data_IF_672974778442
#
_entry.id   IF_672974778442
#
_cell.length_a   1.000
_cell.length_b   1.000
_cell.length_c   1.000
_cell.angle_alpha   90.00
_cell.angle_beta   90.00
_cell.angle_gamma   90.00
#
_symmetry.space_group_name_H-M   'P 1'
#
loop_
_entity.id
_entity.type
_entity.pdbx_description
1 polymer ?
#
# COMPACT_ATOMS: atom_id res chain seq x y z
N UNK A 1 29.25 24.81 -34.19
CA UNK A 1 29.11 26.05 -33.79
C UNK A 1 28.03 26.88 -34.24
N UNK A 2 27.27 27.58 -33.20
CA UNK A 2 26.42 28.62 -33.29
C UNK A 2 25.96 29.04 -31.73
N UNK A 3 26.87 29.62 -31.56
CA UNK A 3 26.32 31.04 -30.08
C UNK A 3 25.57 32.05 -30.80
N UNK A 4 24.50 32.22 -30.16
CA UNK A 4 24.10 33.34 -30.48
C UNK A 4 23.30 34.08 -29.25
N UNK A 5 23.77 34.36 -28.72
CA UNK A 5 23.38 36.03 -27.88
C UNK A 5 21.87 36.40 -27.13
N UNK A 6 22.08 36.43 -25.66
CA UNK A 6 21.71 37.63 -24.61
C UNK A 6 20.38 38.36 -25.17
N UNK A 7 19.51 38.15 -24.94
CA UNK A 7 17.91 38.59 -24.81
C UNK A 7 17.69 38.94 -23.57
N UNK A 8 17.98 40.35 -23.46
CA UNK A 8 17.15 40.69 -21.53
C UNK A 8 15.66 41.12 -22.16
N UNK A 9 14.75 40.68 -21.65
CA UNK A 9 12.80 40.54 -21.93
C UNK A 9 12.26 41.00 -20.73
N UNK A 10 11.87 42.09 -20.48
CA UNK A 10 11.15 42.88 -19.24
C UNK A 10 9.71 41.18 -19.02
N UNK A 11 9.18 41.13 -18.37
CA UNK A 11 7.98 40.33 -18.12
C UNK A 11 6.71 41.34 -18.40
N UNK A 12 5.44 41.06 -18.32
CA UNK A 12 5.34 39.60 -17.86
C UNK A 12 3.97 39.06 -19.29
N UNK A 13 4.08 37.94 -19.65
CA UNK A 13 2.78 37.20 -20.47
C UNK A 13 1.86 35.96 -19.62
N UNK A 14 0.72 37.21 -19.31
CA UNK A 14 -0.39 36.40 -18.19
C UNK A 14 -0.11 34.78 -18.67
N UNK A 15 0.29 34.38 -17.54
CA UNK A 15 -0.15 32.59 -17.68
C UNK A 15 -1.47 31.95 -17.25
N UNK A 16 -2.51 31.62 -18.09
CA UNK A 16 -3.80 31.47 -17.86
C UNK A 16 -3.56 30.05 -17.21
N UNK A 17 -4.12 29.85 -16.09
CA UNK A 17 -3.92 28.48 -15.71
C UNK A 17 -5.07 27.50 -16.28
N UNK A 18 -4.45 25.99 -16.47
CA UNK A 18 -5.23 25.38 -17.19
C UNK A 18 -5.89 24.25 -16.05
N UNK A 19 -7.14 23.84 -16.24
CA UNK A 19 -7.55 23.25 -15.01
C UNK A 19 -6.90 21.91 -15.32
N UNK A 20 -6.13 21.69 -15.64
CA UNK A 20 -5.11 20.34 -15.71
C UNK A 20 -4.32 20.72 -14.63
N UNK A 21 -3.46 22.05 -14.18
CA UNK A 21 -2.71 22.46 -13.42
C UNK A 21 -2.98 22.59 -11.69
N UNK A 22 -4.69 22.67 -12.06
CA UNK A 22 -5.07 22.78 -10.62
C UNK A 22 -5.01 21.43 -9.87
N UNK A 23 -5.32 20.15 -10.96
CA UNK A 23 -5.34 19.08 -10.80
C UNK A 23 -3.89 18.83 -9.90
N UNK A 24 -3.01 19.49 -10.23
CA UNK A 24 -1.41 18.74 -9.35
C UNK A 24 -1.08 19.92 -8.12
N UNK A 25 -1.81 20.49 -7.65
CA UNK A 25 -1.98 21.71 -7.17
C UNK A 25 -1.64 21.42 -5.71
N UNK A 26 -0.61 20.44 -5.30
CA UNK A 26 -0.36 19.69 -3.89
C UNK A 26 -0.53 21.02 -2.95
N UNK A 27 -1.34 21.72 -2.37
CA UNK A 27 -1.17 22.83 -1.43
C UNK A 27 0.43 22.89 -1.33
N UNK A 28 0.86 24.13 -1.08
CA UNK A 28 1.93 24.54 -0.51
C UNK A 28 2.52 24.55 1.04
N UNK A 29 2.40 23.65 1.75
CA UNK A 29 2.37 23.13 3.18
C UNK A 29 3.72 21.99 2.82
N UNK A 30 4.75 22.71 2.14
CA UNK A 30 6.25 22.33 2.31
C UNK A 30 6.98 23.03 3.48
N UNK A 31 6.48 22.47 4.81
CA UNK A 31 7.14 23.00 5.61
C UNK A 31 8.79 22.34 5.45
N UNK A 32 9.83 23.52 5.43
CA UNK A 32 11.40 22.92 4.93
C UNK A 32 11.50 22.23 5.57
N UNK A 33 11.90 21.22 5.73
CA UNK A 33 12.16 19.49 6.20
C UNK A 33 13.73 20.38 5.75
N UNK A 34 15.28 20.54 6.05
CA UNK A 34 15.73 20.08 5.87
C UNK A 34 16.53 19.43 5.71
N UNK A 35 16.43 17.92 4.77
CA UNK A 35 17.17 16.83 4.59
C UNK A 35 18.67 17.08 4.89
N UNK A 36 19.02 16.45 5.39
CA UNK A 36 20.96 16.23 5.38
C UNK A 36 21.18 15.87 3.46
N UNK A 37 21.72 17.00 3.13
CA UNK A 37 21.92 16.82 1.34
C UNK A 37 23.15 16.17 1.72
N UNK A 38 22.81 14.44 1.50
CA UNK A 38 24.11 13.75 0.52
C UNK A 38 23.91 12.40 -0.60
N UNK A 39 22.75 12.62 -0.85
CA UNK A 39 21.84 11.59 -1.74
C UNK A 39 20.41 11.77 -2.17
N UNK A 40 20.24 12.81 -3.17
CA UNK A 40 18.80 12.75 -3.82
C UNK A 40 19.07 11.53 -5.11
N UNK A 41 17.88 10.95 -5.19
CA UNK A 41 17.49 10.36 -6.33
C UNK A 41 17.66 11.03 -7.78
N UNK A 42 18.56 9.97 -8.83
CA UNK A 42 18.73 9.97 -10.07
C UNK A 42 16.74 10.57 -10.46
N UNK A 43 16.89 11.51 -11.73
CA UNK A 43 15.81 10.87 -12.19
C UNK A 43 15.07 9.52 -13.03
N UNK A 44 16.27 8.97 -13.56
CA UNK A 44 16.22 7.43 -13.78
C UNK A 44 16.14 6.46 -12.34
N UNK A 45 16.78 6.81 -10.93
CA UNK A 45 16.01 6.01 -10.00
C UNK A 45 15.15 6.20 -9.40
N UNK A 46 14.34 7.23 -9.36
CA UNK A 46 13.20 8.04 -9.09
C UNK A 46 12.14 7.20 -10.25
N UNK A 47 12.54 7.32 -11.67
CA UNK A 47 11.51 6.56 -12.80
C UNK A 47 11.47 4.80 -12.33
N UNK A 48 12.51 4.50 -11.98
CA UNK A 48 12.68 2.89 -11.78
C UNK A 48 11.38 2.48 -10.29
N UNK A 49 11.49 3.43 -9.37
CA UNK A 49 11.04 3.34 -8.45
C UNK A 49 9.46 3.45 -8.73
N UNK A 50 9.12 4.15 -9.80
CA UNK A 50 7.61 4.25 -9.70
C UNK A 50 6.91 3.31 -10.43
N UNK A 51 7.76 2.54 -11.51
CA UNK A 51 8.16 1.28 -12.22
C UNK A 51 7.93 0.11 -11.11
N UNK A 52 8.60 0.20 -10.21
CA UNK A 52 8.77 -1.24 -9.12
C UNK A 52 7.51 -1.01 -8.08
N UNK A 53 6.94 0.48 -7.85
CA UNK A 53 5.77 0.59 -6.92
C UNK A 53 4.64 0.41 -8.14
N UNK A 54 4.27 0.15 -8.79
CA UNK A 54 3.11 0.01 -10.20
C UNK A 54 3.25 -1.18 -9.92
N UNK A 55 4.08 -2.36 -10.41
CA UNK A 55 4.27 -3.71 -10.62
C UNK A 55 4.07 -4.20 -8.94
N UNK A 56 4.81 -4.05 -8.35
CA UNK A 56 4.79 -4.66 -7.12
C UNK A 56 3.01 -4.49 -6.14
N UNK A 57 2.53 -3.46 -6.50
CA UNK A 57 1.41 -2.40 -5.92
C UNK A 57 -0.06 -3.63 -6.98
N UNK A 58 0.32 -3.91 -8.34
CA UNK A 58 -0.37 -4.18 -9.24
C UNK A 58 -1.14 -5.47 -9.04
N UNK A 59 -0.09 -6.49 -9.01
CA UNK A 59 -0.22 -7.89 -8.71
C UNK A 59 -1.31 -8.49 -7.65
N UNK A 60 -0.78 -7.72 -6.23
CA UNK A 60 -0.58 -8.12 -5.15
C UNK A 60 -1.75 -7.26 -4.58
N UNK A 61 -2.57 -6.42 -5.01
CA UNK A 61 -3.93 -5.52 -4.51
C UNK A 61 -4.89 -5.82 -5.24
N UNK A 62 -5.27 -6.53 -6.99
CA UNK A 62 -5.78 -6.84 -7.74
C UNK A 62 -5.94 -8.72 -7.28
N UNK A 63 -4.85 -9.26 -6.70
CA UNK A 63 -4.94 -10.80 -6.06
C UNK A 63 -6.13 -10.51 -5.09
N UNK A 64 -5.96 -9.38 -3.75
CA UNK A 64 -6.99 -9.44 -2.55
C UNK A 64 -8.02 -9.11 -3.45
N UNK A 65 -8.61 -7.72 -4.47
CA UNK A 65 -9.56 -7.11 -4.27
C UNK A 65 -10.56 -8.92 -5.40
N UNK A 66 -9.81 -9.84 -6.41
CA UNK A 66 -10.47 -10.39 -7.04
C UNK A 66 -10.91 -11.86 -5.91
N UNK A 67 -9.69 -12.27 -5.18
CA UNK A 67 -10.54 -13.21 -4.07
C UNK A 67 -11.26 -12.87 -3.17
N UNK A 68 -11.16 -11.45 -2.54
CA UNK A 68 -12.33 -10.68 -1.93
C UNK A 68 -13.74 -11.05 -2.62
N UNK A 69 -13.90 -10.55 -3.75
CA UNK A 69 -15.68 -10.54 -4.48
C UNK A 69 -15.67 -11.94 -4.75
N UNK A 70 -15.02 -12.84 -5.19
CA UNK A 70 -14.77 -14.09 -5.56
C UNK A 70 -15.72 -14.92 -4.05
N UNK A 71 -15.00 -14.40 -2.73
CA UNK A 71 -15.69 -15.13 -1.74
C UNK A 71 -16.73 -14.39 -1.49
N UNK A 72 -16.97 -12.98 -1.77
CA UNK A 72 -18.39 -12.74 -1.31
C UNK A 72 -19.45 -12.70 -2.19
N UNK A 73 -18.89 -13.09 -3.64
CA UNK A 73 -20.01 -13.74 -4.81
C UNK A 73 -20.60 -15.34 -4.15
N UNK A 74 -19.33 -16.36 -3.53
CA UNK A 74 -19.98 -17.57 -3.01
C UNK A 74 -20.88 -17.02 -1.39
N UNK A 75 -20.63 -16.45 -1.02
CA UNK A 75 -20.95 -16.39 0.35
C UNK A 75 -22.17 -14.62 0.50
N UNK A 76 -23.45 -15.48 -0.29
CA UNK A 76 -23.76 -13.87 -0.18
C UNK A 76 -24.88 -13.33 0.87
N UNK A 77 -24.75 -14.08 2.55
CA UNK A 77 -25.36 -13.71 3.49
C UNK A 77 -23.95 -12.73 4.54
N UNK A 78 -22.85 -13.40 3.89
CA UNK A 78 -21.81 -12.07 4.41
C UNK A 78 -21.34 -10.79 3.23
N UNK A 79 -21.69 -10.93 2.55
CA UNK A 79 -22.33 -9.54 1.47
C UNK A 79 -22.66 -8.40 1.91
N UNK A 80 -24.69 -9.78 2.24
CA UNK A 80 -25.41 -8.74 2.42
C UNK A 80 -24.80 -8.03 3.82
N UNK A 81 -24.63 -8.84 5.00
CA UNK A 81 -24.25 -8.02 6.11
C UNK A 81 -23.15 -6.95 5.51
N UNK A 82 -22.24 -7.11 5.00
CA UNK A 82 -21.23 -6.12 4.53
C UNK A 82 -21.70 -4.97 4.05
N UNK A 83 -22.88 -4.92 2.80
CA UNK A 83 -23.30 -4.08 2.53
C UNK A 83 -24.35 -3.58 3.58
N UNK A 84 -24.87 -3.55 4.52
CA UNK A 84 -25.50 -2.91 5.50
C UNK A 84 -24.33 -2.15 6.19
N UNK A 85 -23.30 -2.61 6.78
CA UNK A 85 -22.40 -1.90 7.48
C UNK A 85 -22.13 -0.76 6.50
N UNK A 86 -21.35 -0.72 5.20
CA UNK A 86 -21.23 0.10 3.84
C UNK A 86 -22.33 1.20 4.12
N UNK A 87 -23.77 0.41 4.25
CA UNK A 87 -24.58 1.70 4.21
C UNK A 87 -24.96 2.24 5.17
N UNK A 88 -24.89 1.95 6.14
CA UNK A 88 -24.84 2.56 7.46
C UNK A 88 -23.97 3.69 7.76
N UNK A 89 -22.53 3.27 7.09
CA UNK A 89 -21.86 4.23 7.19
C UNK A 89 -21.97 5.52 6.62
N UNK A 90 -22.35 5.28 5.27
CA UNK A 90 -23.12 6.24 4.43
C UNK A 90 -23.72 7.17 4.66
N UNK A 91 -24.94 6.62 5.37
CA UNK A 91 -26.14 7.46 5.91
C UNK A 91 -25.80 7.99 7.27
N UNK A 92 -25.14 8.03 7.91
CA UNK A 92 -24.16 8.59 8.84
C UNK A 92 -23.03 9.70 8.90
N UNK A 93 -23.13 10.30 7.55
CA UNK A 93 -22.06 10.74 6.97
C UNK A 93 -22.63 11.36 5.49
N UNK A 94 -23.83 11.54 5.96
CA UNK A 94 -24.44 11.98 4.72
C UNK A 94 -24.16 12.12 3.25
N UNK A 95 -24.28 10.93 3.03
CA UNK A 95 -23.57 9.70 1.93
C UNK A 95 -22.48 10.34 1.20
N UNK A 96 -21.66 10.98 2.40
CA UNK A 96 -20.37 11.84 1.77
C UNK A 96 -19.25 11.35 3.25
N UNK A 97 -18.74 9.66 3.29
CA UNK A 97 -17.78 9.73 4.70
C UNK A 97 -16.64 10.02 4.25
N UNK A 98 -15.59 11.23 5.41
CA UNK A 98 -14.79 11.79 4.79
C UNK A 98 -13.79 10.09 4.53
N UNK A 99 -12.14 10.78 4.19
CA UNK A 99 -11.48 9.05 4.00
C UNK A 99 -10.67 8.99 5.03
N UNK A 100 -10.63 9.66 6.35
CA UNK A 100 -10.26 8.72 7.57
C UNK A 100 -11.04 7.87 8.31
N UNK A 101 -12.98 8.13 7.65
CA UNK A 101 -13.79 7.22 7.92
C UNK A 101 -13.65 5.89 7.13
N UNK A 102 -13.16 6.03 6.16
CA UNK A 102 -12.90 4.89 5.17
C UNK A 102 -11.46 4.25 5.32
N UNK A 103 -10.58 4.95 5.56
CA UNK A 103 -9.33 4.41 5.28
C UNK A 103 -8.66 4.16 6.85
N UNK A 104 -8.13 2.98 6.62
CA UNK A 104 -7.54 2.67 7.95
C UNK A 104 -6.45 3.30 8.82
N UNK A 105 -6.15 4.63 8.26
CA UNK A 105 -5.66 5.69 8.93
C UNK A 105 -5.66 6.23 9.94
N UNK A 106 -5.29 5.67 11.35
CA UNK A 106 -5.28 6.39 12.30
C UNK A 106 -4.06 5.22 13.26
N UNK A 107 -2.90 5.78 12.86
CA UNK A 107 -1.96 5.08 13.24
C UNK A 107 -2.35 4.06 14.96
N UNK A 108 -1.54 2.67 14.48
CA UNK A 108 -1.35 1.46 15.56
C UNK A 108 -2.35 1.43 16.68
N UNK A 109 -3.20 0.24 16.03
CA UNK A 109 -3.42 -0.86 17.21
C UNK A 109 -4.86 -0.22 17.71
N UNK A 110 -5.50 0.78 18.01
CA UNK A 110 -7.00 0.70 18.62
C UNK A 110 -7.95 1.72 18.36
N UNK A 111 -7.75 1.54 16.97
CA UNK A 111 -9.43 2.63 16.58
C UNK A 111 -9.41 2.46 14.68
N UNK A 112 -9.79 0.56 14.73
CA UNK A 112 -10.88 0.49 13.20
C UNK A 112 -11.54 1.67 13.61
N UNK A 113 -11.91 2.64 12.39
CA UNK A 113 -13.09 3.42 12.07
C UNK A 113 -14.19 2.19 12.55
N UNK A 114 -14.88 2.76 13.63
CA UNK A 114 -15.97 2.04 14.08
C UNK A 114 -17.48 1.69 13.10
N UNK A 115 -17.12 2.36 12.17
CA UNK A 115 -18.14 2.13 10.72
C UNK A 115 -17.69 1.40 10.16
N UNK A 116 -16.40 0.56 9.75
CA UNK A 116 -16.05 0.09 8.64
C UNK A 116 -15.10 -1.78 9.33
N UNK A 117 -15.60 -2.01 10.95
CA UNK A 117 -15.02 -2.94 11.20
C UNK A 117 -15.27 -4.43 10.22
N UNK A 118 -16.25 -4.30 9.79
CA UNK A 118 -16.95 -6.15 9.02
C UNK A 118 -15.97 -5.78 7.88
N UNK A 119 -15.61 -5.01 6.89
CA UNK A 119 -14.90 -4.93 5.76
C UNK A 119 -13.55 -5.10 6.11
N UNK A 120 -12.95 -4.89 7.12
CA UNK A 120 -11.82 -4.90 7.32
C UNK A 120 -11.66 -6.25 7.88
N UNK A 121 -12.60 -7.07 8.75
CA UNK A 121 -12.22 -8.26 8.60
C UNK A 121 -12.78 -9.45 7.18
N UNK A 122 -13.46 -8.39 6.81
CA UNK A 122 -13.68 -9.60 5.16
C UNK A 122 -12.14 -9.65 4.47
N UNK A 123 -11.34 -8.36 4.38
CA UNK A 123 -10.44 -8.46 3.61
C UNK A 123 -9.30 -8.89 4.15
N UNK A 124 -9.07 -8.82 5.82
CA UNK A 124 -8.36 -10.01 6.36
C UNK A 124 -8.44 -11.38 6.11
N UNK A 125 -9.99 -11.90 6.00
CA UNK A 125 -10.06 -13.05 6.09
C UNK A 125 -9.48 -13.51 4.50
N UNK A 126 -9.95 -12.69 3.70
CA UNK A 126 -9.69 -13.43 2.18
C UNK A 126 -7.99 -13.27 2.12
N UNK A 127 -7.26 -12.17 2.56
CA UNK A 127 -5.72 -12.79 2.78
C UNK A 127 -5.43 -13.47 3.66
N UNK A 128 -6.18 -14.10 4.42
CA UNK A 128 -5.66 -15.31 5.53
C UNK A 128 -5.81 -16.21 4.07
N UNK A 129 -7.26 -16.36 3.38
CA UNK A 129 -7.41 -17.51 2.74
C UNK A 129 -6.68 -17.57 1.45
N UNK A 130 -6.24 -16.45 1.00
CA UNK A 130 -5.96 -16.40 -0.53
C UNK A 130 -4.34 -15.09 0.03
N UNK A 131 -3.18 -15.26 0.57
CA UNK A 131 -2.40 -14.35 0.95
C UNK A 131 -1.72 -14.34 -0.74
N UNK A 132 -1.66 -13.23 -1.46
CA UNK A 132 -1.08 -12.78 -2.61
C UNK A 132 0.46 -13.07 -2.65
N UNK A 133 1.46 -12.96 -1.30
CA UNK A 133 2.55 -13.57 -1.04
C UNK A 133 2.68 -14.96 -0.03
N UNK A 134 2.07 -15.96 -0.90
CA UNK A 134 2.19 -17.45 -0.71
C UNK A 134 3.38 -18.06 0.30
N UNK A 135 4.97 -17.36 -0.08
CA UNK A 135 6.14 -17.55 0.79
C UNK A 135 6.93 -17.11 0.39
N UNK A 136 7.90 -16.27 1.38
CA UNK A 136 8.82 -15.22 1.32
C UNK A 136 9.87 -15.85 2.15
N UNK A 137 10.98 -15.73 1.46
CA UNK A 137 12.35 -16.06 1.08
C UNK A 137 13.65 -14.87 1.46
N UNK A 138 14.90 -15.52 2.25
CA UNK A 138 16.14 -14.90 2.55
C UNK A 138 16.77 -16.05 2.26
N UNK A 139 18.11 -15.13 2.03
CA UNK A 139 19.47 -16.33 1.84
C UNK A 139 20.43 -15.48 2.97
N UNK A 140 20.58 -16.47 4.00
CA UNK A 140 22.08 -16.05 4.94
C UNK A 140 23.59 -15.63 4.14
N UNK A 141 23.31 -14.21 4.13
CA UNK A 141 24.90 -13.70 4.17
C UNK A 141 26.15 -13.75 4.74
N UNK A 142 25.99 -15.02 5.73
CA UNK A 142 26.67 -15.92 6.64
C UNK A 142 26.01 -16.69 7.43
N UNK A 143 27.26 -17.98 8.49
CA UNK A 143 26.80 -18.81 8.88
C UNK A 143 25.40 -17.91 9.76
N UNK A 144 24.42 -18.37 10.31
CA UNK A 144 24.04 -17.88 10.86
C UNK A 144 23.29 -18.65 12.30
N UNK A 145 23.51 -18.95 13.35
CA UNK A 145 22.65 -19.69 14.41
C UNK A 145 21.32 -19.35 14.92
N UNK A 146 20.75 -20.31 15.00
CA UNK A 146 18.96 -20.16 15.24
C UNK A 146 19.10 -20.40 16.87
N UNK A 147 18.73 -19.46 17.38
CA UNK A 147 18.27 -19.42 18.94
C UNK A 147 17.85 -20.03 19.32
N UNK A 148 18.16 -21.00 20.61
CA UNK A 148 17.34 -21.98 21.35
C UNK A 148 17.02 -23.36 20.37
N UNK A 149 17.32 -23.58 19.02
CA UNK A 149 17.37 -24.71 18.28
C UNK A 149 18.78 -25.74 18.50
N UNK A 150 19.95 -24.81 18.50
CA UNK A 150 21.55 -25.14 18.03
C UNK A 150 22.05 -25.50 16.55
N UNK A 151 20.93 -25.45 16.02
CA UNK A 151 21.02 -25.28 14.38
C UNK A 151 21.72 -24.08 13.62
N UNK A 152 22.67 -24.23 13.42
CA UNK A 152 23.77 -23.37 12.39
C UNK A 152 23.40 -23.50 11.04
N UNK A 153 22.53 -22.52 10.39
CA UNK A 153 22.11 -22.52 8.83
C UNK A 153 23.14 -21.81 8.24
N UNK A 154 24.01 -22.67 6.95
CA UNK A 154 25.35 -22.04 6.14
C UNK A 154 24.88 -21.06 5.56
N UNK A 155 26.30 -20.37 5.33
CA UNK A 155 26.08 -19.19 3.82
C UNK A 155 25.30 -19.59 2.98
N UNK A 156 24.68 -18.54 2.10
CA UNK A 156 23.80 -18.76 0.86
C UNK A 156 22.62 -19.88 0.97
N UNK A 157 22.47 -20.24 2.22
CA UNK A 157 21.30 -20.83 2.35
C UNK A 157 19.80 -20.38 2.12
N UNK A 158 19.04 -20.77 1.29
CA UNK A 158 17.56 -20.20 1.70
C UNK A 158 16.76 -20.37 2.52
N UNK A 159 16.48 -19.66 3.33
CA UNK A 159 15.08 -19.55 4.62
C UNK A 159 13.65 -19.07 4.23
N UNK A 160 12.96 -20.39 4.28
CA UNK A 160 11.63 -19.82 3.56
C UNK A 160 10.86 -19.83 4.60
N UNK A 161 9.57 -18.33 4.63
CA UNK A 161 8.56 -18.66 5.59
C UNK A 161 7.20 -18.85 4.57
N UNK A 162 6.71 -20.55 5.00
CA UNK A 162 5.61 -20.91 4.35
C UNK A 162 4.50 -20.19 4.88
N UNK A 163 4.05 -18.99 4.49
CA UNK A 163 2.88 -17.73 4.95
C UNK A 163 1.63 -18.50 4.81
N UNK A 164 1.48 -18.78 3.75
CA UNK A 164 -0.04 -20.02 3.18
C UNK A 164 -0.38 -21.20 3.96
N UNK A 165 0.86 -21.91 4.23
CA UNK A 165 0.47 -22.97 5.62
C UNK A 165 0.36 -22.47 6.89
N UNK A 166 1.08 -21.13 7.42
CA UNK A 166 0.89 -20.81 8.86
C UNK A 166 -0.46 -20.10 8.30
N UNK A 167 -0.96 -19.65 7.86
CA UNK A 167 -2.46 -19.02 7.67
C UNK A 167 -3.36 -19.95 7.67
N UNK A 168 -3.18 -21.55 7.24
CA UNK A 168 -4.59 -22.63 7.46
C UNK A 168 -3.77 -23.46 8.19
N UNK A 169 -3.05 -22.71 9.00
CA UNK A 169 -2.68 -24.18 10.50
C UNK A 169 -3.56 -24.22 11.32
N UNK A 170 -4.43 -25.21 11.91
CA UNK A 170 -6.01 -25.46 12.28
C UNK A 170 -5.52 -24.93 14.04
N UNK A 171 -4.03 -24.92 14.66
CA UNK A 171 -3.75 -24.70 15.55
C UNK A 171 -4.17 -23.60 15.96
N UNK A 172 -3.80 -22.61 14.89
CA UNK A 172 -3.79 -21.22 14.89
C UNK A 172 -5.09 -20.61 14.46
N UNK A 173 -5.73 -20.86 13.25
CA UNK A 173 -6.48 -20.82 12.68
C UNK A 173 -7.88 -21.63 12.86
N UNK A 174 -8.53 -22.44 13.82
CA UNK A 174 -9.55 -23.22 13.76
C UNK A 174 -10.91 -23.00 13.07
#
# INVERSE_FOLDING_TARGET
MMDAQEGNLSAPAEYTKSRDDELYDLGEDTKNVQFSSDKTLTEDEAMAQCVLFFLGGLDTTSTVISFTLYLLALHPEIQDRLREEVNECFEKHDNRPPFDVISKQKYLNAVISESMKYLNAVISESMRMYPPAVRIERSTAAPYKIDGTGITVPEGCVVAVPVYAMHHDPENFP
#
